data_IF_392056040302
#
_entry.id   IF_392056040302
#
_cell.length_a   1.000
_cell.length_b   1.000
_cell.length_c   1.000
_cell.angle_alpha   90.00
_cell.angle_beta   90.00
_cell.angle_gamma   90.00
#
_symmetry.space_group_name_H-M   'P 1'
#
loop_
_entity.id
_entity.type
_entity.pdbx_description
1 polymer ?
#
# COMPACT_ATOMS: atom_id res chain seq x y z
N UNK A 1 -6.22 -11.74 -8.18
CA UNK A 1 -6.36 -10.02 -8.61
C UNK A 1 -6.26 -9.62 -7.75
N UNK A 2 -5.80 -8.24 -7.64
CA UNK A 2 -5.58 -7.26 -7.06
C UNK A 2 -4.10 -7.40 -6.87
N UNK A 3 -3.81 -7.01 -5.25
CA UNK A 3 -2.30 -7.08 -4.83
C UNK A 3 -1.72 -8.48 -4.65
N UNK A 4 -1.94 -9.64 -4.69
CA UNK A 4 -1.36 -10.82 -4.87
C UNK A 4 -1.14 -10.97 -6.59
N UNK A 5 -1.69 -10.85 -7.20
CA UNK A 5 -1.76 -11.03 -8.30
C UNK A 5 0.32 -10.13 -8.94
N UNK A 6 0.34 -8.74 -8.84
CA UNK A 6 1.35 -8.00 -8.90
C UNK A 6 2.22 -8.26 -8.07
N UNK A 7 1.81 -8.98 -6.53
CA UNK A 7 3.14 -9.47 -5.79
C UNK A 7 3.70 -10.95 -7.29
N UNK A 8 2.82 -11.45 -7.38
CA UNK A 8 3.31 -12.48 -8.46
C UNK A 8 3.78 -12.53 -9.44
N UNK A 9 3.44 -11.38 -9.91
CA UNK A 9 4.51 -10.91 -10.68
C UNK A 9 5.94 -10.01 -10.77
N UNK A 10 5.64 -9.25 -9.81
CA UNK A 10 7.33 -8.95 -9.59
C UNK A 10 7.93 -9.76 -8.51
N UNK A 11 7.73 -11.06 -7.81
CA UNK A 11 8.58 -11.65 -7.53
C UNK A 11 9.15 -12.35 -8.79
N UNK A 12 8.86 -12.37 -9.98
CA UNK A 12 9.02 -12.88 -11.08
C UNK A 12 10.52 -12.71 -11.86
N UNK A 13 10.43 -11.22 -11.63
CA UNK A 13 11.01 -10.22 -12.19
C UNK A 13 12.68 -10.42 -11.96
N UNK A 14 13.73 -10.70 -13.08
CA UNK A 14 14.63 -10.77 -13.08
C UNK A 14 15.49 -9.00 -13.35
N UNK A 15 16.11 -8.44 -12.26
CA UNK A 15 16.34 -7.02 -12.66
C UNK A 15 17.41 -6.71 -13.43
N UNK A 16 18.47 -8.00 -13.74
CA UNK A 16 19.67 -7.52 -14.13
C UNK A 16 19.05 -7.68 -16.05
N UNK A 17 18.31 -8.75 -16.48
CA UNK A 17 17.79 -8.84 -17.71
C UNK A 17 17.03 -7.64 -18.29
N UNK A 18 16.03 -7.08 -17.23
CA UNK A 18 15.14 -6.03 -17.14
C UNK A 18 15.95 -4.84 -17.82
N UNK A 19 17.30 -4.63 -16.50
CA UNK A 19 18.15 -3.35 -17.51
C UNK A 19 18.86 -3.38 -18.46
N UNK A 20 19.08 -4.46 -19.03
CA UNK A 20 19.95 -4.84 -19.84
C UNK A 20 18.85 -4.49 -21.17
N UNK A 21 18.11 -5.09 -21.19
CA UNK A 21 16.82 -4.73 -22.31
C UNK A 21 16.02 -3.48 -22.47
N UNK A 22 16.20 -2.89 -21.39
CA UNK A 22 15.76 -1.24 -21.25
C UNK A 22 16.67 -0.66 -21.72
N UNK A 23 18.14 -0.66 -21.47
CA UNK A 23 19.49 0.12 -22.21
C UNK A 23 19.18 0.04 -23.56
N UNK A 24 19.28 -1.28 -24.08
CA UNK A 24 19.28 -1.55 -25.79
C UNK A 24 18.35 -1.09 -26.25
N UNK A 25 16.80 -0.75 -25.52
CA UNK A 25 15.75 -0.22 -26.19
C UNK A 25 15.96 1.19 -26.02
N UNK A 26 16.43 1.71 -25.06
CA UNK A 26 16.62 3.19 -24.98
C UNK A 26 17.90 3.61 -26.03
N UNK A 27 18.40 2.48 -26.55
CA UNK A 27 19.75 2.92 -27.72
C UNK A 27 19.55 2.82 -29.02
N UNK A 28 18.38 1.79 -29.26
CA UNK A 28 18.12 1.12 -30.57
C UNK A 28 16.61 1.76 -31.24
N UNK A 29 15.81 2.66 -30.01
CA UNK A 29 14.73 2.72 -30.36
C UNK A 29 14.69 4.63 -31.06
N UNK A 30 14.15 4.62 -32.18
CA UNK A 30 13.83 6.25 -33.00
C UNK A 30 12.76 6.67 -32.46
N UNK A 31 11.42 6.20 -31.66
CA UNK A 31 11.10 7.49 -31.07
C UNK A 31 11.28 7.67 -29.92
N UNK A 32 11.37 9.11 -29.92
CA UNK A 32 11.93 10.24 -28.41
C UNK A 32 10.65 9.56 -27.15
N UNK A 33 9.37 9.71 -27.73
CA UNK A 33 8.62 8.74 -26.68
C UNK A 33 8.97 7.92 -25.76
N UNK A 34 9.01 6.71 -26.48
CA UNK A 34 9.41 5.62 -26.32
C UNK A 34 10.88 5.31 -25.67
N UNK A 35 11.77 5.74 -25.86
CA UNK A 35 13.28 6.50 -25.90
C UNK A 35 12.97 7.08 -24.33
N UNK A 36 11.82 7.79 -24.04
CA UNK A 36 11.67 8.28 -22.53
C UNK A 36 11.62 7.83 -21.53
N UNK A 37 10.21 7.13 -22.29
CA UNK A 37 9.57 6.01 -21.19
C UNK A 37 10.58 4.69 -20.80
N UNK A 38 11.51 4.49 -21.80
CA UNK A 38 12.46 3.35 -21.78
C UNK A 38 13.31 3.65 -20.60
N UNK A 39 13.85 5.26 -20.62
CA UNK A 39 14.57 5.69 -19.64
C UNK A 39 14.08 6.05 -18.04
N UNK A 40 12.99 6.30 -18.38
CA UNK A 40 11.86 6.40 -16.82
C UNK A 40 12.23 5.02 -15.97
N UNK A 41 11.67 3.95 -16.57
CA UNK A 41 11.85 2.61 -16.54
C UNK A 41 13.08 2.62 -15.67
N UNK A 42 14.17 2.13 -16.63
CA UNK A 42 15.09 1.72 -16.21
C UNK A 42 15.65 2.63 -15.21
N UNK A 43 15.57 4.03 -14.95
CA UNK A 43 16.22 4.62 -13.52
C UNK A 43 15.52 3.83 -12.29
N UNK A 44 14.24 3.15 -12.48
CA UNK A 44 13.88 2.87 -11.00
C UNK A 44 14.85 1.41 -11.45
N UNK A 45 14.22 0.67 -12.16
CA UNK A 45 15.56 -0.61 -11.91
C UNK A 45 16.54 -0.46 -11.67
N UNK A 46 17.42 0.32 -11.61
CA UNK A 46 18.86 0.14 -11.91
C UNK A 46 19.31 1.06 -10.29
N UNK A 47 17.67 1.98 -9.62
CA UNK A 47 17.90 2.40 -8.07
C UNK A 47 17.66 1.04 -7.24
N UNK A 48 16.87 0.10 -7.92
CA UNK A 48 16.82 -1.34 -6.66
C UNK A 48 18.16 -2.01 -7.26
N UNK A 49 18.83 -2.17 -8.18
CA UNK A 49 19.81 -3.01 -8.44
C UNK A 49 20.93 -2.32 -7.58
N UNK A 50 21.20 -0.98 -7.38
CA UNK A 50 22.06 -0.41 -6.84
C UNK A 50 21.94 -0.38 -5.10
N UNK A 51 20.75 -0.02 -4.79
CA UNK A 51 20.12 -0.71 -2.97
C UNK A 51 20.44 -1.94 -3.23
N UNK A 52 20.38 -2.96 -3.70
CA UNK A 52 20.75 -4.61 -3.38
C UNK A 52 22.11 -4.86 -3.64
N UNK A 53 22.75 -4.00 -3.89
CA UNK A 53 24.22 -3.52 -3.50
C UNK A 53 24.58 -3.62 -2.13
N UNK A 54 23.70 -2.67 -1.30
CA UNK A 54 23.76 -2.29 0.03
C UNK A 54 23.33 -3.65 1.00
N UNK A 55 22.02 -3.40 0.66
CA UNK A 55 20.83 -3.80 1.56
C UNK A 55 20.19 -4.50 0.33
N UNK A 56 19.36 -6.06 0.53
CA UNK A 56 18.54 -6.68 -0.12
C UNK A 56 17.27 -5.82 -0.03
N UNK A 57 16.55 -5.48 -1.31
CA UNK A 57 15.51 -4.34 -1.87
C UNK A 57 14.70 -5.22 -2.65
N UNK A 58 13.32 -5.85 -2.19
CA UNK A 58 12.88 -6.48 -3.17
C UNK A 58 11.50 -5.65 -4.25
N UNK A 59 11.77 -5.94 -5.31
CA UNK A 59 10.15 -4.82 -5.69
C UNK A 59 9.09 -5.64 -5.06
N UNK A 60 8.96 -7.19 -5.06
CA UNK A 60 7.60 -7.38 -4.40
C UNK A 60 7.06 -7.08 -3.13
N UNK A 61 8.33 -6.33 -2.30
CA UNK A 61 7.89 -5.77 -0.76
C UNK A 61 7.05 -4.60 -1.06
N UNK A 62 7.24 -4.14 -2.28
CA UNK A 62 5.71 -3.08 -2.41
C UNK A 62 4.45 -3.59 -2.14
N UNK A 63 3.97 -4.78 -1.73
CA UNK A 63 2.87 -5.28 -1.81
C UNK A 63 2.99 -5.84 -0.30
N UNK A 64 2.67 -5.24 0.49
CA UNK A 64 2.45 -5.60 2.15
C UNK A 64 1.51 -6.40 2.52
N UNK A 65 2.08 -7.79 2.97
CA UNK A 65 1.39 -8.97 4.01
C UNK A 65 1.07 -8.48 5.36
N UNK A 66 1.94 -7.63 6.17
CA UNK A 66 2.01 -7.31 7.11
C UNK A 66 2.30 -6.21 7.30
N UNK A 67 1.06 -5.31 7.86
CA UNK A 67 0.91 -3.75 8.38
C UNK A 67 2.09 -3.52 9.88
N UNK A 68 2.45 -3.01 10.01
CA UNK A 68 3.26 -2.76 11.03
C UNK A 68 2.08 -2.06 12.29
N UNK A 69 2.31 -1.83 13.30
CA UNK A 69 1.70 -0.97 13.76
C UNK A 69 2.10 0.09 15.17
N UNK A 70 1.76 1.46 15.13
CA UNK A 70 2.62 2.16 15.66
C UNK A 70 2.52 2.14 17.41
N UNK A 71 3.35 2.45 18.28
CA UNK A 71 3.49 1.71 19.64
C UNK A 71 2.20 2.90 20.19
N UNK A 72 1.97 2.39 20.82
CA UNK A 72 0.00 3.37 21.88
C UNK A 72 0.38 4.12 22.13
N UNK A 73 1.53 4.59 22.59
CA UNK A 73 2.71 6.38 22.92
C UNK A 73 2.30 7.18 21.97
N UNK A 74 2.66 6.99 20.39
CA UNK A 74 2.35 7.49 19.02
C UNK A 74 1.22 8.21 19.11
N UNK A 75 0.05 7.11 19.47
CA UNK A 75 -1.49 6.97 19.44
C UNK A 75 -1.87 6.71 20.71
N UNK A 76 -2.30 8.28 21.67
CA UNK A 76 -2.41 8.52 22.94
C UNK A 76 -4.34 7.81 22.58
N UNK A 77 -4.97 7.44 23.98
CA UNK A 77 -5.75 7.54 24.37
C UNK A 77 -6.01 8.17 25.88
N UNK A 78 -6.53 9.98 25.52
CA UNK A 78 -6.53 10.80 26.91
C UNK A 78 -7.81 10.50 27.08
N UNK A 79 -7.99 9.96 28.88
CA UNK A 79 -9.33 10.44 29.36
C UNK A 79 -9.64 11.80 29.56
N UNK A 80 -10.85 12.25 29.20
CA UNK A 80 -11.58 13.60 29.72
C UNK A 80 -12.48 13.32 30.63
N UNK A 81 -13.09 14.90 31.29
CA UNK A 81 -13.82 14.61 32.43
C UNK A 81 -15.30 14.57 32.02
N UNK A 82 -15.79 13.50 33.22
CA UNK A 82 -17.12 13.21 32.64
C UNK A 82 -17.19 11.63 31.68
N UNK A 83 -15.89 10.74 32.08
CA UNK A 83 -16.09 9.79 31.37
C UNK A 83 -15.48 9.31 30.10
N UNK A 84 -15.22 11.00 29.19
CA UNK A 84 -15.01 10.65 27.95
C UNK A 84 -13.66 10.74 27.31
N UNK A 85 -13.61 9.87 26.18
CA UNK A 85 -11.98 9.74 26.08
C UNK A 85 -11.66 10.54 24.23
N UNK A 86 -10.68 10.97 24.39
CA UNK A 86 -10.02 11.93 23.25
C UNK A 86 -9.10 10.55 22.80
N UNK A 87 -8.95 10.31 21.30
CA UNK A 87 -8.20 9.46 20.85
C UNK A 87 -7.63 9.98 19.56
N UNK A 88 -6.54 9.83 18.83
CA UNK A 88 -5.78 9.55 17.72
C UNK A 88 -6.85 9.02 16.60
N UNK A 89 -6.63 9.71 15.20
CA UNK A 89 -7.08 9.54 14.34
C UNK A 89 -6.85 7.75 13.98
N UNK A 90 -5.77 7.83 14.08
CA UNK A 90 -4.94 6.63 13.55
C UNK A 90 -5.53 5.47 13.87
N UNK A 91 -5.66 5.46 15.52
CA UNK A 91 -6.42 4.19 16.17
C UNK A 91 -8.06 4.12 15.33
N UNK A 92 -8.57 5.21 14.59
CA UNK A 92 -9.84 4.26 13.95
C UNK A 92 -9.52 4.17 12.13
N UNK A 93 -8.42 4.66 11.68
CA UNK A 93 -7.82 4.06 10.82
C UNK A 93 -7.19 2.42 10.93
N UNK A 94 -6.82 2.09 12.32
CA UNK A 94 -6.03 0.58 12.38
C UNK A 94 -7.53 0.16 12.60
N UNK A 95 -8.82 0.48 13.00
CA UNK A 95 -9.51 -0.26 13.75
C UNK A 95 -10.71 -0.91 12.23
N UNK A 96 -10.19 0.34 11.63
CA UNK A 96 -11.28 -0.03 10.13
C UNK A 96 -10.40 -1.38 8.92
N UNK A 97 -8.81 -1.07 9.54
CA UNK A 97 -8.08 -2.14 8.90
C UNK A 97 -8.53 -3.41 9.38
N UNK A 98 -8.22 -3.59 10.90
CA UNK A 98 -8.62 -4.38 11.12
C UNK A 98 -9.88 -4.92 11.27
N UNK A 99 -11.07 -4.70 11.29
CA UNK A 99 -12.05 -4.91 10.89
C UNK A 99 -12.88 -5.76 9.96
N UNK A 100 -12.11 -5.03 8.45
CA UNK A 100 -11.96 -5.69 6.99
C UNK A 100 -10.95 -7.15 7.13
N UNK A 101 -10.16 -6.86 7.68
CA UNK A 101 -8.86 -8.15 8.02
C UNK A 101 -9.73 -9.37 8.54
N UNK A 102 -10.72 -9.08 9.61
CA UNK A 102 -11.35 -10.40 10.18
C UNK A 102 -12.49 -10.46 9.64
N UNK A 103 -13.11 -9.68 8.79
CA UNK A 103 -14.20 -10.24 8.27
C UNK A 103 -14.27 -10.94 7.13
N UNK A 104 -13.18 -10.31 6.13
CA UNK A 104 -12.50 -10.81 5.08
C UNK A 104 -12.16 -12.47 5.45
N UNK A 105 -11.40 -12.99 6.86
CA UNK A 105 -10.72 -14.20 7.34
C UNK A 105 -12.16 -15.05 7.68
N UNK A 106 -12.99 -14.22 8.05
CA UNK A 106 -14.77 -15.02 8.48
C UNK A 106 -15.21 -15.41 7.15
N UNK A 107 -15.20 -14.80 5.87
CA UNK A 107 -15.75 -14.68 4.48
C UNK A 107 -14.94 -16.04 3.66
N UNK A 108 -13.64 -16.04 3.98
CA UNK A 108 -12.92 -17.08 3.49
C UNK A 108 -13.08 -18.55 4.13
N UNK A 109 -13.67 -18.69 5.95
CA UNK A 109 -13.57 -19.43 6.17
C UNK A 109 -14.94 -20.36 5.94
N UNK A 110 -15.95 -19.44 5.46
CA UNK A 110 -17.45 -20.19 5.46
C UNK A 110 -17.28 -20.24 3.58
N UNK A 111 -16.38 -19.94 3.26
CA UNK A 111 -16.24 -20.89 1.67
C UNK A 111 -17.06 -19.57 0.49
N UNK A 112 -17.29 -18.04 1.48
CA UNK A 112 -18.11 -16.99 0.77
C UNK A 112 -17.99 -16.75 -0.93
N UNK A 113 -19.01 -16.41 -1.57
CA UNK A 113 -19.13 -16.37 -3.13
C UNK A 113 -17.92 -15.32 -3.43
N UNK A 114 -16.96 -15.50 -4.81
CA UNK A 114 -15.85 -15.00 -4.82
C UNK A 114 -16.29 -13.39 -5.22
N UNK A 115 -17.61 -13.22 -5.74
CA UNK A 115 -17.52 -11.40 -5.61
C UNK A 115 -17.98 -10.57 -4.10
N UNK A 116 -18.17 -11.63 -3.68
CA UNK A 116 -18.11 -11.07 -2.10
C UNK A 116 -16.71 -10.94 -1.44
N UNK A 117 -15.76 -11.88 -1.94
CA UNK A 117 -14.41 -11.90 -1.25
C UNK A 117 -13.63 -10.23 -1.80
N UNK A 118 -14.01 -10.54 -3.36
CA UNK A 118 -13.53 -9.49 -3.95
C UNK A 118 -13.94 -7.78 -3.32
N UNK A 119 -15.37 -7.65 -3.22
CA UNK A 119 -15.49 -6.68 -2.88
C UNK A 119 -15.09 -6.74 -1.58
N UNK A 120 -14.94 -7.45 -0.35
CA UNK A 120 -14.02 -7.22 0.43
C UNK A 120 -12.62 -7.15 0.85
N UNK A 121 -11.90 -7.62 -0.20
CA UNK A 121 -10.62 -7.49 -0.92
C UNK A 121 -10.47 -5.78 -0.74
N UNK A 122 -11.14 -5.65 -1.64
CA UNK A 122 -10.93 -3.97 -2.19
C UNK A 122 -11.16 -3.04 -1.11
N UNK A 123 -12.61 -3.39 -0.48
CA UNK A 123 -12.69 -2.96 1.21
C UNK A 123 -11.63 -2.39 2.01
N UNK A 124 -10.79 -3.46 2.35
CA UNK A 124 -9.55 -3.60 2.83
C UNK A 124 -8.83 -2.71 2.03
N UNK A 125 -8.34 -3.25 1.02
CA UNK A 125 -7.23 -2.37 0.09
C UNK A 125 -7.79 -0.78 0.78
N UNK A 126 -8.73 -0.37 0.47
CA UNK A 126 -9.15 1.21 0.56
C UNK A 126 -8.74 1.46 2.30
N UNK A 127 -9.00 0.26 3.43
CA UNK A 127 -8.82 0.67 4.59
C UNK A 127 -7.03 0.93 4.74
N UNK A 128 -6.73 -0.34 4.06
CA UNK A 128 -4.70 0.32 4.18
C UNK A 128 -4.63 1.38 3.37
N UNK A 129 -5.06 1.95 2.40
CA UNK A 129 -4.57 3.32 1.80
C UNK A 129 -4.97 4.01 2.66
N UNK A 130 -6.29 4.35 2.98
CA UNK A 130 -7.02 5.85 4.15
C UNK A 130 -5.83 5.49 5.39
N UNK A 131 -5.24 4.19 6.13
CA UNK A 131 -4.06 4.26 7.12
C UNK A 131 -2.45 4.80 6.22
N UNK A 132 -2.63 4.47 5.49
CA UNK A 132 -0.84 5.27 4.90
C UNK A 132 -1.11 6.63 4.67
N UNK A 133 -2.03 6.64 3.80
CA UNK A 133 -2.07 8.48 3.40
C UNK A 133 -3.66 8.06 2.41
N UNK A 134 -5.02 9.41 3.92
CA UNK A 134 -5.65 9.71 3.63
C UNK A 134 -6.23 10.52 2.31
N UNK A 135 -5.12 11.89 2.40
CA UNK A 135 -5.28 12.80 1.50
C UNK A 135 -5.37 12.97 -0.29
N UNK A 136 -4.93 11.65 -0.35
CA UNK A 136 -4.94 11.20 -1.74
C UNK A 136 -6.01 10.54 -2.53
N UNK A 137 -6.94 10.46 -1.52
CA UNK A 137 -8.46 10.29 -2.19
C UNK A 137 -9.48 11.52 -2.38
N UNK A 138 -10.51 11.45 -3.30
CA UNK A 138 -11.12 12.12 -3.77
C UNK A 138 -12.48 11.76 -2.42
N UNK A 139 -12.63 10.77 -2.09
CA UNK A 139 -13.65 9.81 -0.81
C UNK A 139 -12.74 9.57 0.27
N UNK A 140 -11.65 10.69 1.10
CA UNK A 140 -10.71 10.69 1.94
C UNK A 140 -11.78 10.30 3.12
N UNK A 141 -11.13 9.12 4.39
CA UNK A 141 -12.11 9.08 5.43
C UNK A 141 -12.53 10.28 6.30
N UNK A 142 -13.33 10.46 7.14
CA UNK A 142 -14.07 11.75 7.43
C UNK A 142 -14.45 11.19 9.15
N UNK A 143 -14.49 12.28 10.16
CA UNK A 143 -14.99 12.10 11.57
C UNK A 143 -16.44 12.39 11.20
N UNK A 144 -17.57 11.82 12.40
CA UNK A 144 -18.75 12.63 12.47
C UNK A 144 -19.06 14.08 12.16
N UNK A 145 -18.05 14.97 12.44
CA UNK A 145 -17.61 16.16 12.39
C UNK A 145 -17.20 16.66 11.14
N UNK A 146 -17.60 15.93 9.61
CA UNK A 146 -17.37 15.59 8.51
C UNK A 146 -15.69 16.07 8.28
N UNK A 147 -14.64 16.29 9.18
CA UNK A 147 -13.14 16.54 9.39
C UNK A 147 -12.74 15.44 8.73
N UNK A 148 -11.39 15.10 7.94
CA UNK A 148 -10.55 14.08 7.66
C UNK A 148 -9.96 13.81 8.74
N UNK A 149 -9.87 12.40 8.90
CA UNK A 149 -8.86 11.79 9.52
C UNK A 149 -7.59 11.68 9.07
N UNK A 150 -6.49 11.98 10.11
CA UNK A 150 -4.69 11.95 9.92
C UNK A 150 -4.02 10.81 9.50
N UNK A 151 -4.08 10.30 8.51
CA UNK A 151 -3.34 9.53 8.04
C UNK A 151 -1.33 9.11 8.80
N UNK A 152 -0.82 8.31 8.68
CA UNK A 152 0.56 8.16 9.20
C UNK A 152 1.44 8.71 8.14
N UNK A 153 1.09 9.31 6.83
CA UNK A 153 1.90 10.34 5.94
C UNK A 153 1.69 11.74 6.74
N UNK A 154 0.47 11.78 7.17
CA UNK A 154 0.33 13.24 7.79
C UNK A 154 0.55 13.93 9.18
N UNK A 155 1.07 12.57 10.00
CA UNK A 155 1.42 12.63 10.97
C UNK A 155 3.14 12.88 11.37
#
# INVERSE_FOLDING_TARGET
MGAEALEALLSRLDLDDLSYSLRHKANTETSQQRKTEALKRLAVVEAFRDANTRIENKPEWMVMRVVPVIPPELRPLVPLDGGRFATSDLNDLYRRVIIRNNRLKRLIEIKAPEVILRNEKRMLQESVDSLLDNTRKASAVKTESNRALKSLSDS
#
